data_IF_961741863208
#
_entry.id   IF_961741863208
#
_cell.length_a   1.000
_cell.length_b   1.000
_cell.length_c   1.000
_cell.angle_alpha   90.00
_cell.angle_beta   90.00
_cell.angle_gamma   90.00
#
_symmetry.space_group_name_H-M   'P 1'
#
loop_
_entity.id
_entity.type
_entity.pdbx_description
1 polymer ?
#
# COMPACT_ATOMS: atom_id res chain seq x y z
N UNK A 1 17.39 -7.06 18.87
CA UNK A 1 17.88 -8.41 18.89
C UNK A 1 19.23 -9.17 19.83
N UNK A 2 20.37 -8.24 19.42
CA UNK A 2 21.70 -8.61 19.87
C UNK A 2 21.27 -9.13 21.16
N UNK A 3 20.99 -7.99 21.93
CA UNK A 3 20.71 -7.84 23.42
C UNK A 3 19.88 -8.85 23.73
N UNK A 4 18.97 -9.24 23.05
CA UNK A 4 18.24 -10.55 23.67
C UNK A 4 19.00 -11.67 23.77
N UNK A 5 19.22 -12.03 22.62
CA UNK A 5 20.33 -12.73 22.72
C UNK A 5 21.71 -13.53 23.65
N UNK A 6 21.59 -12.02 23.69
CA UNK A 6 23.18 -11.89 24.93
C UNK A 6 22.30 -12.51 26.24
N UNK A 7 20.84 -11.98 26.86
CA UNK A 7 20.47 -12.60 28.01
C UNK A 7 19.91 -13.57 27.50
N UNK A 8 19.93 -14.53 26.53
CA UNK A 8 19.25 -15.36 26.44
C UNK A 8 17.61 -14.97 26.30
N UNK A 9 16.93 -14.37 26.12
CA UNK A 9 15.34 -14.12 25.74
C UNK A 9 15.08 -14.38 24.21
N UNK A 10 14.92 -14.86 24.34
CA UNK A 10 13.80 -15.52 23.03
C UNK A 10 12.92 -14.06 22.32
N UNK A 11 13.08 -13.55 21.53
CA UNK A 11 12.47 -12.44 20.77
C UNK A 11 11.27 -12.61 19.67
N UNK A 12 11.01 -12.97 19.52
CA UNK A 12 9.12 -12.80 18.46
C UNK A 12 8.77 -11.54 18.32
N UNK A 13 9.02 -11.89 16.60
CA UNK A 13 8.60 -10.22 15.96
C UNK A 13 7.21 -10.49 15.72
N UNK A 14 6.07 -10.03 16.35
CA UNK A 14 4.56 -10.10 16.00
C UNK A 14 4.24 -9.48 14.85
N UNK A 15 5.36 -8.13 14.18
CA UNK A 15 5.03 -7.89 12.77
C UNK A 15 5.18 -8.74 11.48
N UNK A 16 6.27 -9.66 11.64
CA UNK A 16 6.46 -10.69 11.22
C UNK A 16 5.17 -11.36 10.64
N UNK A 17 4.04 -11.35 11.63
CA UNK A 17 2.77 -12.16 11.64
C UNK A 17 1.66 -11.98 9.97
N UNK A 18 1.45 -12.65 8.84
CA UNK A 18 0.61 -12.58 7.80
C UNK A 18 -0.87 -11.80 8.29
N UNK A 19 -1.19 -12.71 9.54
CA UNK A 19 -2.25 -11.73 9.54
C UNK A 19 -2.77 -10.35 10.42
N UNK A 20 -1.61 -10.08 10.70
CA UNK A 20 -1.12 -8.70 11.49
C UNK A 20 -0.87 -7.84 10.28
N UNK A 21 -0.57 -8.01 8.86
CA UNK A 21 -0.17 -7.74 7.51
C UNK A 21 -1.31 -7.02 6.98
N UNK A 22 -2.36 -8.16 6.84
CA UNK A 22 -3.74 -8.21 6.88
C UNK A 22 -4.66 -7.20 7.30
N UNK A 23 -4.83 -7.70 8.89
CA UNK A 23 -5.70 -7.08 9.31
C UNK A 23 -5.09 -5.18 9.21
N UNK A 24 -3.83 -5.16 9.20
CA UNK A 24 -3.53 -3.48 9.30
C UNK A 24 -3.56 -2.90 8.18
N UNK A 25 -3.37 -4.01 6.87
CA UNK A 25 -3.84 -3.19 5.20
C UNK A 25 -5.46 -2.56 5.59
N UNK A 26 -6.17 -3.05 6.16
CA UNK A 26 -7.76 -2.09 6.38
C UNK A 26 -7.56 -0.77 6.37
N UNK A 27 -7.41 -0.22 8.10
CA UNK A 27 -7.28 0.96 8.06
C UNK A 27 -6.15 1.76 7.66
N UNK A 28 -4.74 0.98 6.72
CA UNK A 28 -4.21 1.76 5.88
C UNK A 28 -4.78 2.31 4.42
N UNK A 29 -5.56 1.28 4.20
CA UNK A 29 -6.61 1.50 2.81
C UNK A 29 -7.55 2.82 3.01
N UNK A 30 -8.18 2.98 4.61
CA UNK A 30 -8.88 3.90 4.72
C UNK A 30 -8.53 5.46 5.42
N UNK A 31 -7.02 5.17 5.87
CA UNK A 31 -5.86 6.28 5.89
C UNK A 31 -5.58 7.12 4.44
N UNK A 32 -5.42 6.16 3.50
CA UNK A 32 -5.23 6.35 1.86
C UNK A 32 -5.98 7.02 1.56
N UNK A 33 -7.73 6.33 1.40
CA UNK A 33 -8.75 7.11 1.21
C UNK A 33 -8.97 8.67 1.87
N UNK A 34 -8.65 8.74 2.69
CA UNK A 34 -8.94 10.17 3.70
C UNK A 34 -7.73 11.09 2.50
N UNK A 35 -6.91 10.88 3.04
CA UNK A 35 -5.35 11.48 2.21
C UNK A 35 -6.35 12.13 0.45
N UNK A 36 -6.44 10.47 -0.32
CA UNK A 36 -6.62 10.71 -1.39
C UNK A 36 -7.99 11.85 -1.58
N UNK A 37 -9.05 12.02 -0.72
CA UNK A 37 -9.79 12.50 -0.40
C UNK A 37 -9.58 14.03 -0.20
N UNK A 38 -9.25 14.24 0.10
CA UNK A 38 -8.43 15.15 0.90
C UNK A 38 -7.49 16.39 0.50
N UNK A 39 -6.77 15.64 -0.70
CA UNK A 39 -5.97 16.09 -1.32
C UNK A 39 -5.72 16.57 -2.88
N UNK A 40 -6.74 15.63 -3.13
CA UNK A 40 -7.35 16.01 -4.23
C UNK A 40 -8.98 17.02 -4.62
N UNK A 41 -8.48 17.63 -5.85
CA UNK A 41 -9.78 18.47 -6.08
C UNK A 41 -10.77 18.05 -6.73
N UNK A 42 -10.60 16.74 -7.23
CA UNK A 42 -11.63 15.96 -7.84
C UNK A 42 -12.30 14.74 -7.23
N UNK A 43 -13.28 14.49 -7.59
CA UNK A 43 -13.44 12.80 -7.05
C UNK A 43 -12.91 11.85 -7.28
N UNK A 44 -13.14 10.97 -6.65
CA UNK A 44 -12.62 9.36 -7.11
C UNK A 44 -13.54 9.18 -8.02
N UNK A 45 -14.95 9.36 -7.93
CA UNK A 45 -15.83 8.98 -9.04
C UNK A 45 -15.53 9.06 -10.14
N UNK A 46 -15.29 8.21 -11.24
CA UNK A 46 -14.89 8.20 -12.97
C UNK A 46 -12.88 8.80 -12.92
N UNK A 47 -12.65 8.56 -11.72
CA UNK A 47 -11.22 9.16 -11.89
C UNK A 47 -10.57 7.60 -12.18
N UNK A 48 -9.48 8.20 -13.06
CA UNK A 48 -8.60 7.15 -13.53
C UNK A 48 -7.63 7.10 -12.20
N UNK A 49 -7.38 5.96 -11.36
CA UNK A 49 -5.97 5.57 -10.41
C UNK A 49 -5.09 4.32 -11.10
N UNK A 50 -3.95 4.45 -10.88
CA UNK A 50 -2.65 3.78 -11.15
C UNK A 50 -2.69 3.07 -9.65
N UNK A 51 -2.62 2.19 -9.32
CA UNK A 51 -2.51 1.21 -8.21
C UNK A 51 -1.23 0.58 -8.16
N UNK A 52 -0.31 0.82 -7.94
CA UNK A 52 1.17 0.02 -7.75
C UNK A 52 1.15 -1.00 -6.59
N UNK A 53 1.61 -2.64 -6.98
CA UNK A 53 1.42 -3.20 -6.31
C UNK A 53 -0.09 -3.97 -5.65
N UNK A 54 -0.16 -4.92 -5.46
CA UNK A 54 -1.38 -5.67 -5.12
C UNK A 54 -1.60 -6.94 -4.34
N UNK A 55 -0.39 -6.42 -3.07
CA UNK A 55 0.27 -7.33 -1.73
C UNK A 55 -1.42 -6.49 -0.77
N UNK A 56 -1.21 -7.13 0.06
CA UNK A 56 -2.32 -6.82 1.43
C UNK A 56 -3.28 -5.17 1.18
N UNK A 57 -2.24 -4.23 1.25
CA UNK A 57 -2.88 -2.92 1.39
C UNK A 57 -3.42 -2.24 -0.10
N UNK A 58 -2.90 -2.90 -1.08
CA UNK A 58 -3.36 -3.16 -2.49
C UNK A 58 -4.25 -3.20 -2.81
N UNK A 59 -4.94 -4.91 -1.68
CA UNK A 59 -6.22 -5.63 -2.55
C UNK A 59 -7.02 -4.67 -1.33
N UNK A 60 -6.74 -4.05 -0.07
CA UNK A 60 -7.94 -3.45 0.10
C UNK A 60 -8.28 -2.08 -0.19
N UNK A 61 -7.50 -1.44 -0.44
CA UNK A 61 -7.35 0.03 -0.80
C UNK A 61 -7.65 -0.04 -2.59
N UNK A 62 -7.62 -0.94 -3.31
CA UNK A 62 -8.23 -1.33 -4.84
C UNK A 62 -9.72 -1.63 -5.06
N UNK A 63 -10.18 -2.51 -3.96
CA UNK A 63 -11.69 -2.66 -4.03
C UNK A 63 -12.12 -1.56 -3.59
N UNK A 64 -11.96 -0.87 -2.22
CA UNK A 64 -12.69 0.42 -2.01
C UNK A 64 -12.60 0.98 -3.10
N UNK A 65 -11.37 1.82 -3.59
CA UNK A 65 -11.78 2.93 -4.92
C UNK A 65 -12.33 2.47 -5.66
N UNK A 66 -12.34 0.75 -6.26
CA UNK A 66 -13.79 0.25 -7.04
C UNK A 66 -15.08 0.63 -6.55
N UNK A 67 -15.15 0.25 -5.21
CA UNK A 67 -16.57 1.04 -5.18
C UNK A 67 -16.75 2.27 -4.54
N UNK A 68 -15.83 3.18 -4.55
CA UNK A 68 -15.97 4.84 -4.99
C UNK A 68 -16.51 5.09 -6.00
N UNK A 69 -16.41 4.47 -7.47
CA UNK A 69 -16.52 4.43 -9.02
C UNK A 69 -15.43 5.04 -9.63
N UNK A 70 -13.93 4.89 -9.14
CA UNK A 70 -12.77 5.02 -9.48
C UNK A 70 -12.73 4.04 -10.71
N UNK A 71 -11.87 4.24 -11.94
CA UNK A 71 -11.20 3.50 -12.75
C UNK A 71 -9.95 3.02 -12.31
N UNK A 72 -9.85 2.37 -11.44
CA UNK A 72 -8.68 1.60 -10.78
C UNK A 72 -7.95 0.31 -11.79
N UNK A 73 -6.44 1.15 -11.93
CA UNK A 73 -5.64 0.26 -12.94
C UNK A 73 -4.79 -0.46 -11.88
N UNK A 74 -4.46 -1.75 -11.71
CA UNK A 74 -3.35 -2.45 -11.53
C UNK A 74 -2.17 -2.92 -11.79
N UNK A 75 -0.79 -2.21 -11.35
CA UNK A 75 0.06 -3.17 -11.59
C UNK A 75 1.14 -3.84 -10.78
N UNK A 76 0.71 -5.27 -11.32
CA UNK A 76 1.81 -5.92 -9.89
C UNK A 76 2.45 -7.02 -10.87
N UNK A 77 3.81 -7.41 -10.02
CA UNK A 77 4.71 -7.96 -11.07
C UNK A 77 4.40 -9.94 -11.25
N UNK A 78 3.48 -9.98 -10.17
CA UNK A 78 3.15 -11.56 -10.28
C UNK A 78 1.43 -11.56 -10.85
N UNK A 79 1.78 -13.04 -11.85
CA UNK A 79 0.51 -12.82 -12.46
C UNK A 79 -0.39 -13.72 -11.63
N UNK A 80 -0.64 -14.08 -10.62
CA UNK A 80 -1.93 -14.24 -9.39
C UNK A 80 -2.25 -12.77 -9.22
N UNK A 81 -1.36 -11.95 -8.44
CA UNK A 81 -2.07 -10.96 -7.83
C UNK A 81 -2.88 -10.13 -9.44
N UNK A 82 -2.31 -9.89 -10.39
CA UNK A 82 -2.90 -9.62 -11.61
C UNK A 82 -4.52 -10.61 -11.91
N UNK A 83 -4.44 -11.61 -11.67
CA UNK A 83 -5.49 -12.51 -11.76
C UNK A 83 -6.31 -12.41 -10.51
N UNK A 84 -6.42 -12.22 -9.18
CA UNK A 84 -6.83 -11.66 -8.36
C UNK A 84 -7.10 -10.09 -8.87
N UNK A 85 -6.19 -9.44 -8.70
CA UNK A 85 -7.43 -8.07 -9.44
C UNK A 85 -8.33 -7.92 -10.07
N UNK A 86 -8.06 -8.87 -11.15
CA UNK A 86 -9.34 -8.80 -12.55
C UNK A 86 -10.57 -9.54 -12.16
N UNK A 87 -10.24 -10.87 -10.65
CA UNK A 87 -11.39 -11.44 -10.78
C UNK A 87 -12.41 -10.41 -9.52
N UNK A 88 -11.82 -9.46 -8.58
CA UNK A 88 -12.60 -8.15 -7.93
C UNK A 88 -13.08 -7.01 -8.82
N UNK A 89 -12.94 -7.38 -10.36
CA UNK A 89 -13.51 -6.35 -11.31
C UNK A 89 -12.68 -5.55 -11.58
N UNK A 90 -11.00 -5.45 -10.97
CA UNK A 90 -10.26 -4.00 -11.77
C UNK A 90 -9.38 -4.70 -12.74
N UNK A 91 -8.81 -2.97 -13.47
CA UNK A 91 -7.76 -3.54 -14.50
C UNK A 91 -6.49 -4.45 -13.84
N UNK A 92 -6.24 -4.66 -14.72
CA UNK A 92 -4.70 -5.26 -14.33
C UNK A 92 -3.75 -5.42 -15.08
N UNK A 93 -2.21 -5.00 -14.93
CA UNK A 93 -0.93 -5.23 -16.22
C UNK A 93 -0.39 -5.55 -15.21
N UNK A 94 0.77 -6.15 -15.89
CA UNK A 94 2.44 -6.36 -15.51
C UNK A 94 3.38 -5.34 -14.84
N UNK A 95 3.83 -5.09 -14.01
CA UNK A 95 4.45 -3.49 -13.51
C UNK A 95 5.08 -3.14 -14.45
N UNK A 96 5.75 -3.88 -15.47
CA UNK A 96 6.02 -3.73 -16.60
C UNK A 96 5.81 -2.43 -17.45
N UNK A 97 4.62 -2.28 -17.60
CA UNK A 97 3.65 -1.83 -18.21
C UNK A 97 3.86 -0.39 -17.88
N UNK A 98 4.47 0.40 -16.58
CA UNK A 98 4.41 0.85 -15.71
C UNK A 98 4.91 2.30 -16.59
N UNK A 99 5.91 2.59 -17.44
CA UNK A 99 6.24 3.54 -18.16
C UNK A 99 5.37 3.73 -19.24
N UNK A 100 4.77 2.87 -19.85
CA UNK A 100 3.50 3.00 -21.11
C UNK A 100 2.49 3.31 -20.90
N UNK A 101 1.69 3.01 -19.62
CA UNK A 101 0.68 3.30 -19.10
C UNK A 101 0.89 4.70 -18.52
N UNK A 102 2.05 5.23 -17.61
CA UNK A 102 2.07 6.56 -17.07
C UNK A 102 1.30 7.87 -17.68
N UNK A 103 1.15 7.65 -18.68
CA UNK A 103 0.81 8.83 -19.36
C UNK A 103 -0.96 9.35 -18.73
N UNK A 104 -1.36 7.98 -19.23
CA UNK A 104 -2.97 8.02 -18.77
C UNK A 104 -3.52 8.32 -17.27
N UNK A 105 -2.75 8.66 -16.48
CA UNK A 105 -3.13 8.61 -14.98
C UNK A 105 -2.72 10.06 -14.39
N UNK A 106 -3.44 10.35 -13.77
CA UNK A 106 -3.13 11.79 -13.14
C UNK A 106 -2.97 11.63 -11.60
N UNK A 107 -3.33 10.03 -10.74
CA UNK A 107 -3.30 9.89 -9.37
C UNK A 107 -2.35 8.77 -9.29
N UNK A 108 -1.52 8.27 -8.55
CA UNK A 108 -0.93 7.30 -8.54
C UNK A 108 -0.43 6.66 -6.87
N UNK A 109 -1.25 5.39 -7.02
CA UNK A 109 -0.63 5.06 -5.46
C UNK A 109 0.41 4.13 -5.40
N UNK A 110 1.24 4.11 -4.96
CA UNK A 110 2.32 3.07 -4.94
C UNK A 110 2.67 2.00 -3.18
N UNK A 111 2.69 0.77 -3.23
CA UNK A 111 2.71 -0.16 -2.22
C UNK A 111 3.86 -0.74 -2.29
N UNK A 112 4.41 -0.66 -3.63
CA UNK A 112 5.68 -1.90 -3.94
C UNK A 112 7.01 -0.55 -3.02
N UNK A 113 7.25 -1.56 -1.87
CA UNK A 113 8.69 -1.36 -1.23
C UNK A 113 9.92 -0.87 -1.98
N UNK A 114 10.18 -0.89 -3.51
CA UNK A 114 11.14 -0.75 -4.22
C UNK A 114 10.91 0.62 -5.12
N UNK A 115 12.16 0.99 -5.53
CA UNK A 115 12.21 2.41 -6.68
C UNK A 115 11.51 2.10 -7.59
N UNK A 116 9.97 2.26 -7.94
CA UNK A 116 9.22 1.73 -9.26
C UNK A 116 8.80 3.01 -9.67
N UNK A 117 8.92 4.34 -9.42
CA UNK A 117 8.31 5.73 -9.76
C UNK A 117 9.89 6.78 -9.54
N UNK A 118 10.36 6.36 -10.84
CA UNK A 118 11.99 6.92 -11.07
C UNK A 118 11.40 7.93 -11.71
N UNK A 119 12.73 9.22 -11.84
CA UNK A 119 12.55 10.04 -12.73
C UNK A 119 11.97 9.90 -13.86
N UNK A 120 12.38 8.92 -14.89
CA UNK A 120 12.38 8.86 -16.53
C UNK A 120 10.02 8.36 -16.13
N UNK A 121 9.75 7.53 -14.95
CA UNK A 121 8.56 7.24 -15.49
C UNK A 121 7.54 8.90 -14.66
N UNK A 122 8.39 9.42 -13.64
CA UNK A 122 7.48 10.72 -13.01
C UNK A 122 7.54 11.55 -14.27
N UNK A 123 8.65 11.90 -14.62
CA UNK A 123 8.59 12.25 -16.38
C UNK A 123 7.07 12.22 -17.50
N UNK A 124 7.13 10.80 -17.56
CA UNK A 124 5.74 10.40 -17.78
C UNK A 124 4.55 10.75 -17.51
N UNK A 125 4.12 11.05 -16.25
CA UNK A 125 2.67 11.30 -15.61
C UNK A 125 2.24 12.31 -16.25
N UNK A 126 1.23 12.82 -15.51
CA UNK A 126 0.37 13.98 -16.67
C UNK A 126 1.06 14.62 -15.32
N UNK A 127 1.22 15.92 -16.05
CA UNK A 127 1.69 17.40 -15.45
C UNK A 127 0.56 17.41 -14.30
N UNK A 128 1.39 17.87 -13.08
CA UNK A 128 -0.02 18.22 -11.78
C UNK A 128 -0.37 16.98 -11.16
N UNK A 129 0.47 15.58 -11.24
CA UNK A 129 -0.27 14.24 -10.54
C UNK A 129 0.27 13.98 -9.67
N UNK A 130 -0.90 13.53 -8.79
CA UNK A 130 -1.34 13.21 -7.19
C UNK A 130 -0.05 12.02 -6.98
N UNK A 131 0.96 11.61 -6.46
CA UNK A 131 1.52 10.60 -5.79
C UNK A 131 0.92 10.21 -4.54
N UNK A 132 0.68 9.16 -4.26
CA UNK A 132 0.52 8.83 -2.67
C UNK A 132 1.68 7.69 -2.43
N UNK A 133 2.52 7.38 -1.94
CA UNK A 133 3.28 6.35 -1.66
C UNK A 133 3.10 5.87 -0.35
N UNK A 134 2.26 4.19 0.06
CA UNK A 134 2.31 3.87 1.22
C UNK A 134 3.17 2.78 1.96
N UNK A 135 4.67 2.64 0.60
CA UNK A 135 5.37 1.73 0.90
C UNK A 135 5.57 2.19 1.97
N UNK A 136 6.42 0.79 3.23
CA UNK A 136 7.48 1.21 4.04
C UNK A 136 8.82 1.66 3.67
N UNK A 137 9.68 2.57 4.48
CA UNK A 137 10.78 2.95 3.90
C UNK A 137 11.79 2.22 3.52
N UNK A 138 12.43 2.80 2.43
CA UNK A 138 12.70 3.79 1.99
C UNK A 138 11.32 4.08 1.25
N UNK A 139 10.76 3.95 0.88
CA UNK A 139 9.19 4.24 -0.18
C UNK A 139 9.96 3.70 -1.36
N UNK A 140 9.14 3.78 -2.54
CA UNK A 140 9.42 3.78 -4.25
C UNK A 140 9.20 4.64 -4.67
N UNK A 141 8.93 5.72 -4.58
CA UNK A 141 9.39 6.67 -5.42
C UNK A 141 10.17 8.11 -5.00
N UNK A 142 10.68 8.56 -5.92
CA UNK A 142 12.44 9.37 -6.06
C UNK A 142 11.27 10.93 -5.94
N UNK A 143 10.64 11.16 -4.34
CA UNK A 143 10.02 12.70 -4.21
C UNK A 143 11.34 14.19 -4.74
N UNK A 144 12.26 13.93 -4.81
CA UNK A 144 13.26 14.89 -5.33
C UNK A 144 12.44 15.11 -7.05
N UNK A 145 12.72 13.64 -7.47
CA UNK A 145 11.93 13.78 -8.88
C UNK A 145 11.08 13.94 -9.33
N UNK A 146 9.89 14.20 -8.44
CA UNK A 146 8.69 14.24 -8.43
C UNK A 146 8.23 15.74 -8.64
N UNK A 147 9.01 16.16 -7.14
CA UNK A 147 9.19 17.88 -6.99
C UNK A 147 9.29 18.60 -8.58
N UNK A 148 10.65 17.72 -8.99
CA UNK A 148 11.37 18.85 -10.16
C UNK A 148 10.17 18.78 -11.33
N UNK A 149 9.30 17.44 -11.59
CA UNK A 149 8.12 17.14 -12.78
C UNK A 149 6.80 18.14 -12.28
N UNK A 150 6.93 18.67 -11.35
CA UNK A 150 6.07 19.53 -10.90
C UNK A 150 4.93 18.71 -10.12
N UNK A 151 4.95 17.44 -9.59
CA UNK A 151 4.05 16.55 -9.05
C UNK A 151 3.87 17.01 -7.83
N UNK A 152 2.68 16.53 -7.23
CA UNK A 152 2.61 16.21 -5.65
C UNK A 152 2.50 15.35 -5.03
N UNK A 153 3.26 14.81 -4.37
CA UNK A 153 3.72 13.38 -4.00
C UNK A 153 4.37 13.28 -1.96
N UNK A 154 3.34 12.52 -1.56
CA UNK A 154 3.23 12.25 -0.09
C UNK A 154 3.62 10.93 -0.09
N UNK A 155 4.49 10.73 1.07
CA UNK A 155 5.27 9.26 1.69
C UNK A 155 3.71 9.89 3.09
N UNK A 156 2.95 8.13 3.27
CA UNK A 156 2.17 8.21 3.90
C UNK A 156 2.45 6.91 5.07
N UNK A 157 2.81 7.12 5.65
CA UNK A 157 3.46 6.15 6.74
C UNK A 157 2.43 6.26 7.88
N UNK A 158 2.51 4.95 8.48
CA UNK A 158 2.24 4.48 9.43
C UNK A 158 0.47 5.00 10.13
N UNK A 159 -0.07 4.64 8.89
CA UNK A 159 -1.54 5.25 8.32
C UNK A 159 -2.50 4.47 9.98
N UNK A 160 -2.40 3.31 9.86
CA UNK A 160 -3.55 2.36 10.77
C UNK A 160 -3.15 3.21 12.05
N UNK A 161 -1.99 3.57 12.92
CA UNK A 161 -2.13 4.63 14.54
C UNK A 161 -2.47 5.64 13.99
N UNK A 162 -2.11 6.51 13.01
CA UNK A 162 -3.00 8.02 12.55
C UNK A 162 -4.21 7.85 12.55
N UNK A 163 -4.89 7.01 11.76
CA UNK A 163 -6.67 7.17 10.73
C UNK A 163 -7.27 6.19 11.93
N UNK A 164 -7.30 5.34 12.54
CA UNK A 164 -7.73 4.46 13.22
C UNK A 164 -7.02 3.48 14.33
N UNK A 165 -6.29 4.04 15.34
CA UNK A 165 -5.27 3.54 16.57
C UNK A 165 -6.11 2.69 17.47
N UNK A 166 -7.43 2.91 17.63
CA UNK A 166 -8.01 2.01 18.51
C UNK A 166 -8.15 0.09 17.57
N UNK A 167 -8.47 0.70 16.24
CA UNK A 167 -8.52 -1.12 15.03
C UNK A 167 -7.23 -1.52 15.26
N UNK A 168 -5.97 -0.33 14.91
CA UNK A 168 -5.01 -0.81 14.90
C UNK A 168 -4.19 -1.60 16.35
N UNK A 169 -4.69 -0.88 17.59
CA UNK A 169 -4.08 -1.84 18.97
C UNK A 169 -4.82 -2.80 18.97
N UNK A 170 -6.42 -2.95 18.73
CA UNK A 170 -6.95 -4.26 18.81
C UNK A 170 -6.09 -5.80 17.53
N UNK A 171 -5.80 -5.13 16.74
CA UNK A 171 -5.25 -5.62 15.42
C UNK A 171 -4.03 -6.63 16.28
N UNK A 172 -3.30 -5.64 16.72
CA UNK A 172 -2.16 -5.84 17.41
C UNK A 172 -2.17 -7.09 18.78
N UNK A 173 -3.08 -6.67 20.00
CA UNK A 173 -3.37 -7.27 20.37
C UNK A 173 -3.86 -8.99 20.02
N UNK A 174 -4.57 -9.03 19.29
CA UNK A 174 -5.04 -9.93 19.08
C UNK A 174 -4.17 -11.03 18.64
N UNK A 175 -3.50 -10.59 17.64
CA UNK A 175 -2.03 -11.45 16.91
C UNK A 175 -1.38 -11.40 17.84
N UNK A 176 -0.80 -10.81 19.22
CA UNK A 176 0.02 -11.29 20.52
C UNK A 176 -0.67 -12.30 21.03
N UNK A 177 -2.06 -12.07 21.26
CA UNK A 177 -2.84 -13.37 22.13
C UNK A 177 -3.05 -14.20 21.32
N UNK A 178 -2.99 -14.80 19.70
CA UNK A 178 -3.03 -15.86 18.48
C UNK A 178 -1.81 -16.44 19.24
N UNK A 179 -0.56 -15.79 18.98
CA UNK A 179 0.85 -16.26 19.76
C UNK A 179 0.85 -16.87 20.42
N UNK A 180 0.69 -16.31 21.52
CA UNK A 180 1.07 -16.92 22.86
C UNK A 180 0.18 -18.32 22.82
N UNK A 181 -1.29 -18.16 22.86
CA UNK A 181 -1.88 -19.55 22.50
C UNK A 181 -1.42 -20.64 21.89
N UNK A 182 -0.78 -20.05 20.46
CA UNK A 182 0.27 -21.26 19.64
C UNK A 182 1.02 -21.81 20.50
N UNK A 183 1.96 -20.95 21.60
CA UNK A 183 2.91 -21.72 22.19
C UNK A 183 2.68 -22.82 23.31
N UNK A 184 1.35 -21.94 23.75
CA UNK A 184 0.42 -22.99 25.11
C UNK A 184 0.03 -24.20 24.20
N UNK A 185 -0.14 -24.45 23.06
CA UNK A 185 -0.60 -25.99 22.81
C UNK A 185 0.35 -26.55 22.31
N UNK A 186 0.52 -28.01 22.85
CA UNK A 186 1.58 -28.42 22.09
C UNK A 186 1.23 -29.09 20.40
N UNK A 187 2.25 -29.18 19.61
CA UNK A 187 2.22 -29.24 17.89
C UNK A 187 1.43 -30.96 18.09
N UNK A 188 0.30 -30.43 17.09
CA UNK A 188 -0.07 -31.93 16.49
C UNK A 188 0.62 -32.57 15.57
#
# INVERSE_FOLDING_TARGET
RAIAAEAGVELVDYFAREELTIRNAVPTAEGALEILLHERSRTLWGSAVLLLGFGPVGQALGVRLGALGAAVTVLARRPAQRALAESLGLRAAPLARLPALAPAFDTVVNTVPAPVLTAPVLGALRPGSFILDLASRPGGTDFGAAARCGHRALHALSLPAACAPETAGEAVARTVCEMLREREEPPC
#
